data_IF_210276209927
#
_entry.id   IF_210276209927
#
_cell.length_a   1.000
_cell.length_b   1.000
_cell.length_c   1.000
_cell.angle_alpha   90.00
_cell.angle_beta   90.00
_cell.angle_gamma   90.00
#
_symmetry.space_group_name_H-M   'P 1'
#
loop_
_entity.id
_entity.type
_entity.pdbx_description
1 polymer ?
#
# COMPACT_ATOMS: atom_id res chain seq x y z
N UNK A 1 4.52 31.88 -20.37
CA UNK A 1 3.84 30.76 -20.27
C UNK A 1 3.94 29.98 -19.10
N UNK A 2 4.89 30.13 -18.47
CA UNK A 2 5.10 29.48 -17.03
C UNK A 2 4.37 29.62 -15.98
N UNK A 3 4.04 30.99 -16.26
CA UNK A 3 2.58 31.20 -15.26
C UNK A 3 0.86 30.31 -15.62
N UNK A 4 1.01 30.17 -16.48
CA UNK A 4 -0.25 30.03 -17.06
C UNK A 4 -0.52 28.54 -17.31
N UNK A 5 1.13 27.69 -17.44
CA UNK A 5 1.26 26.05 -16.99
C UNK A 5 1.15 26.11 -15.27
N UNK A 6 1.92 26.52 -14.60
CA UNK A 6 1.31 26.36 -13.51
C UNK A 6 -0.12 26.71 -12.88
N UNK A 7 -0.67 27.45 -13.52
CA UNK A 7 -2.29 28.04 -13.14
C UNK A 7 -2.90 26.51 -13.24
N UNK A 8 -2.64 26.03 -14.85
CA UNK A 8 -3.00 25.07 -15.23
C UNK A 8 -2.70 23.70 -14.60
N UNK A 9 -1.23 23.47 -14.37
CA UNK A 9 -1.23 22.19 -13.13
C UNK A 9 -1.76 22.46 -11.84
N UNK A 10 -2.12 23.16 -11.34
CA UNK A 10 -3.03 23.68 -9.73
C UNK A 10 -4.09 23.00 -10.17
N UNK A 11 -5.15 23.41 -11.21
CA UNK A 11 -6.29 23.09 -11.71
C UNK A 11 -6.17 21.59 -11.69
N UNK A 12 -5.28 20.73 -12.27
CA UNK A 12 -5.16 19.30 -12.67
C UNK A 12 -4.66 18.48 -11.41
N UNK A 13 -4.09 19.41 -10.66
CA UNK A 13 -3.69 18.47 -9.32
C UNK A 13 -5.14 18.54 -8.43
N UNK A 14 -6.00 19.40 -8.69
CA UNK A 14 -6.99 19.23 -7.94
C UNK A 14 -8.21 18.16 -8.58
N UNK A 15 -8.20 18.04 -9.74
CA UNK A 15 -9.17 17.02 -10.13
C UNK A 15 -8.56 15.91 -10.31
N UNK A 16 -6.70 15.44 -9.92
CA UNK A 16 -6.31 14.23 -9.32
C UNK A 16 -6.60 14.14 -8.14
N UNK A 17 -7.11 15.05 -7.43
CA UNK A 17 -7.45 14.77 -5.94
C UNK A 17 -8.43 14.36 -5.56
N UNK A 18 -9.70 14.80 -6.81
CA UNK A 18 -11.09 14.11 -6.62
C UNK A 18 -11.38 13.28 -7.23
N UNK A 19 -9.94 12.71 -8.15
CA UNK A 19 -10.24 11.30 -8.65
C UNK A 19 -10.25 10.67 -7.89
N UNK A 20 -9.17 10.19 -7.25
CA UNK A 20 -8.82 10.03 -5.95
C UNK A 20 -9.94 9.70 -4.79
N UNK A 21 -10.64 10.64 -4.73
CA UNK A 21 -11.44 10.18 -3.26
C UNK A 21 -13.01 9.75 -4.26
N UNK A 22 -12.73 9.45 -5.65
CA UNK A 22 -14.19 8.61 -6.06
C UNK A 22 -14.00 7.46 -5.58
N UNK A 23 -12.83 6.68 -5.31
CA UNK A 23 -13.47 4.99 -4.44
C UNK A 23 -13.60 5.03 -3.25
N UNK A 24 -14.04 6.42 -2.40
CA UNK A 24 -14.21 6.65 -1.24
C UNK A 24 -15.95 6.80 -0.97
N UNK A 25 -16.03 7.55 -2.63
CA UNK A 25 -17.20 7.51 -2.37
C UNK A 25 -18.55 6.34 -3.11
N UNK A 26 -17.63 5.44 -3.85
CA UNK A 26 -18.37 4.25 -3.98
C UNK A 26 -18.26 2.71 -3.29
N UNK A 27 -17.38 2.78 -1.76
CA UNK A 27 -17.06 1.91 -1.32
C UNK A 27 -17.92 2.44 0.00
N UNK A 28 -18.33 1.55 0.70
CA UNK A 28 -19.50 1.80 1.87
C UNK A 28 -19.56 1.33 2.98
N UNK A 29 -18.44 0.08 2.78
CA UNK A 29 -18.17 -0.37 4.39
C UNK A 29 -16.72 0.71 4.79
N UNK A 30 -16.29 0.73 5.86
CA UNK A 30 -14.79 0.96 6.41
C UNK A 30 -14.45 0.60 6.12
N UNK A 31 -14.34 -1.03 6.01
CA UNK A 31 -13.47 -2.27 5.64
C UNK A 31 -13.27 -2.27 4.07
N UNK A 32 -14.21 -2.14 3.18
CA UNK A 32 -13.56 -1.52 2.13
C UNK A 32 -13.05 -0.83 1.72
N UNK A 33 -13.04 0.45 2.30
CA UNK A 33 -12.40 1.60 2.29
C UNK A 33 -10.63 1.51 2.82
N UNK A 34 -10.30 0.92 4.00
CA UNK A 34 -9.43 0.85 4.31
C UNK A 34 -8.68 -0.64 3.29
N UNK A 35 -9.33 -1.20 2.75
CA UNK A 35 -9.03 -2.54 1.69
C UNK A 35 -8.10 -2.03 0.57
N UNK A 36 -9.04 -0.57 0.19
CA UNK A 36 -8.57 0.27 -1.17
C UNK A 36 -7.43 1.05 -0.67
N UNK A 37 -7.64 1.44 0.73
CA UNK A 37 -6.28 2.10 0.85
C UNK A 37 -4.83 1.68 1.03
N UNK A 38 -5.27 -0.04 1.04
CA UNK A 38 -4.00 -0.76 1.46
C UNK A 38 -3.38 -1.11 0.10
N UNK A 39 -4.42 -1.59 -0.89
CA UNK A 39 -3.97 -2.29 -2.18
C UNK A 39 -3.46 -1.32 -3.60
N UNK A 40 -4.42 0.03 -2.83
CA UNK A 40 -4.05 1.02 -4.42
C UNK A 40 -3.50 2.51 -3.77
N UNK A 41 -4.02 2.48 -2.82
CA UNK A 41 -3.19 4.02 -2.51
C UNK A 41 -2.39 4.70 -1.63
N UNK A 42 -1.92 3.75 -0.79
CA UNK A 42 -0.68 3.59 0.41
C UNK A 42 0.25 3.48 -0.55
N UNK A 43 1.37 4.27 -0.30
CA UNK A 43 2.48 4.36 -0.91
C UNK A 43 3.61 3.84 0.03
N UNK A 44 3.41 4.16 1.28
CA UNK A 44 4.37 3.73 2.78
C UNK A 44 3.19 2.96 3.64
N UNK A 45 3.38 1.67 4.21
CA UNK A 45 3.11 1.00 4.81
C UNK A 45 4.21 0.60 5.81
N UNK A 46 3.65 1.06 7.12
CA UNK A 46 4.11 0.60 8.05
C UNK A 46 3.14 -0.68 9.05
N UNK A 47 4.00 -1.55 9.75
CA UNK A 47 3.23 -2.63 10.72
C UNK A 47 4.48 -3.43 11.17
N UNK A 48 4.27 -3.63 12.61
CA UNK A 48 4.98 -4.73 13.24
C UNK A 48 5.36 -6.34 12.65
N UNK A 49 6.45 -6.50 12.68
CA UNK A 49 6.93 -7.89 12.25
C UNK A 49 5.97 -9.06 13.24
N UNK A 50 5.78 -8.56 14.10
CA UNK A 50 4.01 -9.88 14.55
C UNK A 50 3.04 -9.96 13.96
N UNK A 51 2.58 -8.16 13.30
CA UNK A 51 1.02 -8.15 12.61
C UNK A 51 1.43 -8.45 11.24
N UNK A 52 2.86 -8.38 11.03
CA UNK A 52 2.84 -9.24 9.47
C UNK A 52 2.92 -10.77 9.58
N UNK A 53 3.00 -11.31 10.70
CA UNK A 53 2.87 -12.85 10.79
C UNK A 53 1.31 -13.08 10.83
N UNK A 54 0.62 -12.63 11.61
CA UNK A 54 -0.76 -12.64 12.02
C UNK A 54 -1.96 -12.19 10.55
N UNK A 55 -1.36 -11.26 10.08
CA UNK A 55 -2.21 -11.09 8.40
C UNK A 55 -1.79 -11.80 7.47
N UNK A 56 -0.51 -11.95 7.34
CA UNK A 56 -0.06 -13.01 5.93
C UNK A 56 -1.22 -13.35 5.13
N UNK A 57 -1.67 -14.03 5.84
CA UNK A 57 -2.92 -14.96 4.48
C UNK A 57 -3.76 -13.46 4.22
N UNK A 58 -4.68 -12.75 4.77
CA UNK A 58 -5.26 -12.03 4.60
C UNK A 58 -4.61 -11.26 3.74
N UNK A 59 -3.17 -10.52 3.86
CA UNK A 59 -2.91 -9.29 2.77
C UNK A 59 -2.55 -10.08 1.76
N UNK A 60 -2.05 -11.44 1.39
CA UNK A 60 -1.87 -12.22 0.32
C UNK A 60 -3.21 -12.47 -0.84
N UNK A 61 -4.46 -12.57 0.04
CA UNK A 61 -5.60 -12.86 -0.35
C UNK A 61 -6.47 -11.28 -1.13
N UNK A 62 -6.08 -10.36 -0.37
CA UNK A 62 -6.37 -8.80 -1.03
C UNK A 62 -5.47 -8.71 -2.06
N UNK A 63 -4.15 -9.34 -2.50
CA UNK A 63 -3.45 -9.01 -3.32
C UNK A 63 -2.45 -7.53 -2.86
N UNK A 64 -1.82 -7.53 -1.85
CA UNK A 64 -0.78 -6.75 -1.35
C UNK A 64 0.24 -6.93 -2.10
N UNK A 65 0.58 -5.76 -2.58
CA UNK A 65 2.28 -5.35 -3.44
C UNK A 65 3.14 -4.91 -3.13
N UNK A 66 4.20 -4.69 -2.85
CA UNK A 66 5.20 -3.65 -2.64
C UNK A 66 6.62 -3.83 -3.06
N UNK A 67 7.30 -3.12 -3.57
CA UNK A 67 8.63 -3.09 -4.52
C UNK A 67 9.98 -3.45 -3.45
N UNK A 68 9.51 -2.69 -2.26
CA UNK A 68 10.66 -2.51 -1.09
C UNK A 68 10.16 -2.73 0.23
N UNK A 69 11.40 -3.18 0.85
CA UNK A 69 11.21 -3.44 2.38
C UNK A 69 12.00 -2.84 3.22
N UNK A 70 11.78 -2.34 4.01
CA UNK A 70 12.48 -1.33 4.90
C UNK A 70 12.26 -1.96 6.95
N UNK A 71 13.54 -2.81 7.38
CA UNK A 71 13.08 -3.27 8.83
C UNK A 71 13.86 -2.40 9.73
N UNK A 72 13.10 -1.69 10.70
CA UNK A 72 14.41 -1.60 12.11
C UNK A 72 14.06 -2.57 12.89
N UNK A 73 15.17 -2.53 13.75
CA UNK A 73 15.45 -3.35 15.04
C UNK A 73 15.95 -4.42 14.62
N UNK A 74 16.27 -5.02 13.95
CA UNK A 74 16.79 -6.28 12.82
C UNK A 74 17.15 -7.92 13.71
N UNK A 75 18.75 -6.75 14.26
CA UNK A 75 18.82 -7.79 15.49
C UNK A 75 17.83 -8.54 16.23
N UNK A 76 16.63 -7.97 16.61
CA UNK A 76 15.76 -8.33 18.23
C UNK A 76 14.86 -9.14 17.20
N UNK A 77 14.59 -8.99 16.43
CA UNK A 77 13.45 -10.57 15.24
C UNK A 77 14.41 -11.17 15.12
N UNK A 78 13.17 -12.69 15.49
CA UNK A 78 13.22 -14.10 14.90
C UNK A 78 13.47 -13.63 13.48
N UNK A 79 14.25 -15.36 13.12
CA UNK A 79 14.62 -15.40 11.69
C UNK A 79 13.02 -15.71 11.30
N UNK A 80 12.55 -16.49 12.08
CA UNK A 80 11.11 -16.55 11.23
C UNK A 80 10.15 -15.46 10.99
N UNK A 81 10.09 -14.53 11.61
CA UNK A 81 9.19 -13.60 11.78
C UNK A 81 10.06 -12.37 10.60
N UNK A 82 11.43 -12.32 10.62
CA UNK A 82 11.83 -11.62 9.52
C UNK A 82 11.69 -12.62 7.87
N UNK A 83 11.72 -13.19 8.15
CA UNK A 83 10.94 -14.30 6.49
C UNK A 83 9.74 -13.87 6.47
N UNK A 84 8.70 -13.74 7.03
CA UNK A 84 7.65 -13.30 6.85
C UNK A 84 7.39 -12.21 5.55
N UNK A 85 7.24 -10.67 6.36
CA UNK A 85 7.72 -9.94 5.37
C UNK A 85 7.89 -9.96 4.27
N UNK A 86 8.90 -10.96 4.00
CA UNK A 86 9.31 -11.03 2.52
C UNK A 86 8.13 -11.97 1.67
N UNK A 87 7.66 -12.56 2.00
CA UNK A 87 6.37 -13.48 1.54
C UNK A 87 4.92 -12.84 1.47
N UNK A 88 4.60 -11.73 1.66
CA UNK A 88 3.69 -11.09 2.26
C UNK A 88 2.67 -10.91 0.61
N UNK A 89 2.59 -11.14 -0.20
CA UNK A 89 2.48 -11.15 -1.75
C UNK A 89 2.99 -12.17 -2.72
N UNK A 90 2.33 -12.28 -3.61
CA UNK A 90 2.19 -13.72 -4.05
C UNK A 90 3.49 -13.36 -5.49
N UNK A 91 4.19 -14.35 -5.80
CA UNK A 91 4.63 -14.01 -7.10
C UNK A 91 4.43 -13.50 -8.13
N UNK A 92 4.67 -12.17 -8.69
CA UNK A 92 4.90 -11.85 -9.95
C UNK A 92 5.26 -12.59 -11.29
N UNK A 93 4.27 -13.18 -11.79
CA UNK A 93 4.74 -14.28 -13.61
C UNK A 93 5.72 -15.08 -13.15
N UNK A 94 5.61 -16.10 -11.95
CA UNK A 94 5.86 -17.34 -11.79
C UNK A 94 7.58 -16.98 -11.33
N UNK A 95 8.34 -16.11 -11.25
CA UNK A 95 9.85 -15.45 -10.59
C UNK A 95 10.14 -15.12 -9.04
N UNK A 96 10.57 -15.97 -8.11
CA UNK A 96 10.78 -16.26 -7.14
C UNK A 96 12.16 -15.35 -6.64
#
# INVERSE_FOLDING_TARGET
MEIAESCYRYIDHIFEELEEFRAFELLRSGLDRSKYLLVKEAKIIAMTCTHAALKRSELVQMGFKYDNILMEESAQILEIETFIPLLLQNPQDGRS
#
